data_IF_819225608479
#
_entry.id   IF_819225608479
#
_cell.length_a   1.000
_cell.length_b   1.000
_cell.length_c   1.000
_cell.angle_alpha   90.00
_cell.angle_beta   90.00
_cell.angle_gamma   90.00
#
_symmetry.space_group_name_H-M   'P 1'
#
loop_
_entity.id
_entity.type
_entity.pdbx_description
1 polymer ?
#
# COMPACT_ATOMS: atom_id res chain seq x y z
N UNK A 1 -5.39 -15.09 -31.95
CA UNK A 1 -5.64 -14.93 -30.29
C UNK A 1 -4.34 -14.94 -30.05
N UNK A 2 -4.24 -14.96 -28.34
CA UNK A 2 -3.49 -15.51 -27.22
C UNK A 2 -4.05 -15.91 -26.68
N UNK A 3 -3.24 -17.03 -25.39
CA UNK A 3 -3.95 -18.03 -24.68
C UNK A 3 -2.94 -17.58 -23.55
N UNK A 4 -3.43 -17.32 -22.09
CA UNK A 4 -2.64 -17.14 -21.03
C UNK A 4 -2.82 -18.25 -20.12
N UNK A 5 -1.74 -19.00 -19.59
CA UNK A 5 -1.91 -20.38 -18.85
C UNK A 5 -1.12 -20.24 -17.47
N UNK A 6 -1.84 -20.27 -15.98
CA UNK A 6 -0.82 -20.67 -15.00
C UNK A 6 -0.84 -21.87 -14.94
N UNK A 7 0.43 -21.95 -14.34
CA UNK A 7 0.24 -23.73 -14.19
C UNK A 7 1.44 -23.90 -12.80
N UNK A 8 0.78 -24.50 -11.94
CA UNK A 8 1.50 -24.77 -10.73
C UNK A 8 2.65 -25.78 -10.44
N UNK A 9 3.68 -25.00 -10.11
CA UNK A 9 5.03 -25.47 -10.74
C UNK A 9 5.56 -27.04 -9.40
N UNK A 10 4.62 -26.68 -8.60
CA UNK A 10 4.58 -28.21 -7.39
C UNK A 10 4.11 -29.09 -7.70
N UNK A 11 3.31 -29.19 -8.73
CA UNK A 11 2.56 -30.38 -9.24
C UNK A 11 3.32 -30.74 -10.21
N UNK A 12 3.69 -29.73 -11.13
CA UNK A 12 4.35 -30.29 -12.58
C UNK A 12 5.81 -30.29 -12.60
N UNK A 13 6.40 -30.83 -11.53
CA UNK A 13 7.98 -30.46 -11.30
C UNK A 13 8.60 -30.95 -12.85
N UNK A 14 8.02 -31.57 -13.51
CA UNK A 14 8.79 -32.60 -14.81
C UNK A 14 9.13 -31.63 -15.96
N UNK A 15 7.88 -30.65 -16.31
CA UNK A 15 7.47 -29.15 -16.83
C UNK A 15 8.95 -28.54 -16.56
N UNK A 16 8.56 -27.82 -14.95
CA UNK A 16 10.07 -26.93 -14.44
C UNK A 16 11.42 -27.55 -14.86
N UNK A 17 11.72 -28.56 -14.68
CA UNK A 17 12.84 -29.32 -15.04
C UNK A 17 12.80 -29.49 -16.44
N UNK A 18 11.96 -29.54 -17.10
CA UNK A 18 12.47 -29.49 -18.61
C UNK A 18 12.66 -28.12 -19.54
N UNK A 19 11.81 -26.72 -18.85
CA UNK A 19 12.45 -25.81 -19.41
C UNK A 19 13.48 -25.08 -18.22
N UNK A 20 14.00 -25.81 -17.41
CA UNK A 20 15.20 -25.19 -16.80
C UNK A 20 14.77 -23.75 -15.94
N UNK A 21 13.62 -24.28 -14.90
CA UNK A 21 13.03 -22.81 -14.12
C UNK A 21 13.91 -23.19 -12.92
N UNK A 22 14.35 -22.22 -12.62
CA UNK A 22 15.73 -22.14 -11.51
C UNK A 22 14.88 -21.30 -10.55
N UNK A 23 13.65 -20.04 -10.37
CA UNK A 23 13.21 -19.65 -9.57
C UNK A 23 11.45 -19.49 -10.05
N UNK A 24 10.80 -19.25 -8.90
CA UNK A 24 9.15 -18.79 -9.12
C UNK A 24 8.83 -17.53 -8.84
N UNK A 25 8.31 -16.35 -8.92
CA UNK A 25 7.35 -16.80 -10.25
C UNK A 25 8.47 -16.93 -11.45
N UNK A 26 7.94 -16.99 -12.81
CA UNK A 26 8.13 -17.84 -14.04
C UNK A 26 7.45 -17.57 -15.14
N UNK A 27 7.54 -16.56 -15.64
CA UNK A 27 6.94 -16.52 -16.81
C UNK A 27 7.31 -16.25 -18.35
N UNK A 28 7.17 -17.41 -19.23
CA UNK A 28 7.44 -18.03 -20.79
C UNK A 28 6.54 -17.29 -21.77
N UNK A 29 6.58 -16.54 -22.97
CA UNK A 29 5.70 -16.50 -23.80
C UNK A 29 6.49 -17.74 -25.02
N UNK A 30 5.39 -17.80 -25.51
CA UNK A 30 5.64 -18.89 -27.14
C UNK A 30 5.34 -18.10 -28.14
N UNK A 31 6.32 -17.45 -29.16
CA UNK A 31 5.83 -16.49 -30.64
C UNK A 31 6.16 -17.53 -31.66
N UNK A 32 5.87 -18.15 -32.44
CA UNK A 32 6.03 -19.58 -33.34
C UNK A 32 6.54 -20.43 -33.01
N UNK A 33 5.98 -21.45 -31.74
CA UNK A 33 6.32 -22.57 -30.74
C UNK A 33 8.44 -21.96 -30.50
N UNK A 34 8.69 -21.18 -30.72
CA UNK A 34 9.93 -20.58 -30.10
C UNK A 34 9.86 -19.92 -28.44
N UNK A 35 10.15 -20.17 -27.47
CA UNK A 35 10.13 -19.40 -26.31
C UNK A 35 11.20 -18.74 -26.01
N UNK A 36 10.33 -17.58 -25.58
CA UNK A 36 10.88 -16.24 -25.16
C UNK A 36 10.23 -15.98 -23.50
N UNK A 37 11.75 -15.83 -22.87
CA UNK A 37 11.50 -15.67 -21.46
C UNK A 37 11.01 -14.27 -20.76
N UNK A 38 10.05 -13.97 -20.08
CA UNK A 38 9.51 -12.86 -19.86
C UNK A 38 10.01 -12.19 -18.75
N UNK A 39 9.94 -12.48 -17.57
CA UNK A 39 10.34 -12.74 -16.20
C UNK A 39 10.74 -13.37 -15.03
N UNK A 40 11.20 -13.64 -14.32
CA UNK A 40 11.65 -14.16 -13.14
C UNK A 40 11.54 -13.65 -11.71
N UNK A 41 10.74 -12.36 -11.54
CA UNK A 41 10.67 -11.88 -10.17
C UNK A 41 8.56 -11.14 -10.84
N UNK A 42 7.86 -10.60 -9.34
CA UNK A 42 6.98 -9.87 -9.80
C UNK A 42 7.55 -8.44 -10.01
N UNK A 43 6.65 -8.45 -11.00
CA UNK A 43 6.85 -7.19 -11.66
C UNK A 43 5.77 -5.97 -11.49
N UNK A 44 5.44 -4.54 -11.79
CA UNK A 44 4.30 -3.86 -11.94
C UNK A 44 3.50 -4.35 -12.60
N UNK A 45 2.42 -3.87 -12.46
CA UNK A 45 1.41 -4.20 -13.64
C UNK A 45 1.70 -3.24 -15.14
N UNK A 46 2.14 -2.02 -15.23
CA UNK A 46 2.74 -1.51 -15.89
C UNK A 46 3.57 -1.78 -17.12
N UNK A 47 4.42 -2.31 -16.45
CA UNK A 47 5.71 -3.21 -16.64
C UNK A 47 5.40 -4.26 -17.56
N UNK A 48 4.45 -4.91 -16.98
CA UNK A 48 4.04 -6.31 -17.37
C UNK A 48 3.04 -6.30 -18.74
N UNK A 49 2.46 -4.97 -18.89
CA UNK A 49 1.89 -4.51 -19.96
C UNK A 49 2.51 -4.01 -21.09
N UNK A 50 3.60 -3.28 -20.89
CA UNK A 50 4.65 -2.88 -21.58
C UNK A 50 5.66 -4.49 -22.62
N UNK A 51 5.75 -5.22 -21.64
CA UNK A 51 6.53 -6.25 -22.37
C UNK A 51 5.62 -7.37 -23.05
N UNK A 52 4.55 -7.20 -22.59
CA UNK A 52 3.54 -8.21 -23.12
C UNK A 52 3.56 -7.54 -24.78
N UNK A 53 3.23 -5.93 -24.68
CA UNK A 53 2.98 -5.23 -26.20
C UNK A 53 4.61 -4.96 -26.98
N UNK A 54 5.08 -5.16 -25.93
CA UNK A 54 6.46 -5.46 -27.33
C UNK A 54 6.86 -7.13 -27.80
N UNK A 55 6.16 -8.21 -27.12
CA UNK A 55 5.93 -9.56 -27.71
C UNK A 55 4.85 -9.37 -28.70
N UNK A 56 4.18 -8.20 -29.09
CA UNK A 56 3.29 -8.39 -30.33
C UNK A 56 4.04 -8.13 -31.08
N UNK A 57 4.74 -6.69 -30.87
CA UNK A 57 5.53 -6.10 -31.86
C UNK A 57 6.54 -6.83 -32.10
N UNK A 58 7.03 -7.69 -31.74
CA UNK A 58 8.06 -9.20 -32.34
C UNK A 58 7.51 -9.89 -32.69
N UNK A 59 6.31 -10.55 -32.90
CA UNK A 59 5.47 -11.68 -33.34
C UNK A 59 4.92 -10.46 -34.44
N UNK A 60 4.53 -9.48 -34.79
CA UNK A 60 4.09 -8.35 -36.30
C UNK A 60 5.64 -8.53 -37.00
N UNK A 61 6.78 -8.31 -36.12
CA UNK A 61 7.86 -8.45 -36.92
C UNK A 61 8.30 -9.41 -37.86
N UNK A 62 8.28 -10.50 -36.91
CA UNK A 62 8.07 -12.28 -37.54
C UNK A 62 7.46 -12.83 -38.56
N UNK A 63 6.25 -11.80 -38.76
CA UNK A 63 5.53 -12.09 -39.94
C UNK A 63 3.87 -12.67 -39.32
N UNK A 64 3.93 -12.52 -38.13
CA UNK A 64 2.49 -13.39 -37.61
C UNK A 64 1.31 -12.37 -37.96
N UNK A 65 0.60 -12.34 -38.21
CA UNK A 65 -0.80 -11.77 -38.75
C UNK A 65 -1.75 -11.05 -36.84
N UNK A 66 -0.83 -10.40 -35.94
CA UNK A 66 -1.33 -10.08 -34.95
C UNK A 66 -1.55 -8.88 -34.85
N UNK A 67 -2.70 -8.11 -34.19
CA UNK A 67 -3.00 -7.27 -33.66
C UNK A 67 -2.15 -6.71 -31.74
N UNK A 68 -1.52 -5.93 -32.21
CA UNK A 68 -1.04 -5.33 -31.10
C UNK A 68 -1.83 -4.79 -30.62
N UNK A 69 -2.29 -4.84 -28.90
CA UNK A 69 -2.97 -4.85 -28.08
C UNK A 69 -2.45 -3.26 -27.63
N UNK A 70 -3.65 -2.15 -28.38
CA UNK A 70 -3.61 -0.95 -27.66
C UNK A 70 -3.50 -1.12 -26.13
N UNK A 71 -2.69 -0.79 -25.69
CA UNK A 71 -2.34 -0.43 -23.98
C UNK A 71 -4.10 0.57 -23.96
N UNK A 72 -4.59 0.33 -23.81
CA UNK A 72 -5.64 1.87 -23.50
C UNK A 72 -4.97 1.82 -21.58
N UNK A 73 -4.40 2.72 -21.85
CA UNK A 73 -4.01 3.44 -20.32
C UNK A 73 -5.58 3.85 -19.74
N UNK A 74 -5.85 3.22 -18.86
CA UNK A 74 -7.10 3.00 -17.82
C UNK A 74 -6.95 5.04 -17.32
N UNK A 75 -7.45 5.72 -17.68
CA UNK A 75 -7.51 6.76 -17.36
C UNK A 75 -7.40 6.96 -15.97
N UNK A 76 -6.37 7.78 -15.93
CA UNK A 76 -6.11 8.30 -14.44
C UNK A 76 -7.42 8.76 -13.83
N UNK A 77 -8.21 8.38 -12.28
CA UNK A 77 -9.46 9.15 -11.80
C UNK A 77 -9.02 10.15 -12.07
N UNK A 78 -9.92 11.32 -12.46
CA UNK A 78 -9.85 12.94 -11.76
C UNK A 78 -9.23 13.09 -10.62
N UNK A 79 -9.27 12.34 -9.87
CA UNK A 79 -9.51 13.04 -8.12
C UNK A 79 -7.76 11.54 -8.12
N UNK A 80 -7.31 11.13 -8.67
CA UNK A 80 -6.34 10.57 -8.61
C UNK A 80 -5.09 11.89 -8.95
N UNK A 81 -5.76 12.07 -11.01
CA UNK A 81 -4.60 12.90 -10.81
C UNK A 81 -4.29 13.88 -10.10
N UNK A 82 -5.68 14.74 -9.72
CA UNK A 82 -5.60 15.87 -8.87
C UNK A 82 -4.92 15.79 -7.97
N UNK A 83 -4.83 14.52 -6.53
CA UNK A 83 -4.06 14.13 -5.46
C UNK A 83 -2.74 13.80 -6.29
N UNK A 84 -2.30 13.71 -7.16
CA UNK A 84 -0.83 13.35 -7.30
C UNK A 84 -0.02 15.05 -7.64
N UNK A 85 -1.12 15.66 -8.15
CA UNK A 85 -0.18 17.16 -8.84
C UNK A 85 -0.37 18.26 -7.15
N UNK A 86 -0.82 17.91 -6.06
CA UNK A 86 -1.30 18.48 -4.93
C UNK A 86 0.24 17.92 -4.33
N UNK A 87 0.29 16.52 -4.42
CA UNK A 87 1.70 16.36 -3.76
C UNK A 87 2.76 16.10 -4.21
N UNK A 88 2.95 16.68 -5.69
CA UNK A 88 3.89 17.37 -5.91
C UNK A 88 4.00 18.66 -5.93
N UNK A 89 3.17 19.28 -5.21
CA UNK A 89 3.84 20.75 -4.88
C UNK A 89 3.56 20.89 -3.42
N UNK A 90 3.80 19.54 -2.22
CA UNK A 90 3.72 19.32 -0.95
C UNK A 90 2.42 20.16 -0.21
N UNK A 91 1.37 19.89 -1.07
CA UNK A 91 0.10 20.43 0.00
C UNK A 91 -0.64 18.79 -0.05
N UNK A 92 -0.57 18.40 0.59
CA UNK A 92 -1.54 17.27 1.76
C UNK A 92 -2.18 17.81 1.80
N UNK A 93 -2.74 18.70 2.14
CA UNK A 93 -4.34 19.24 2.48
C UNK A 93 -5.02 18.91 1.22
N UNK A 94 -4.99 19.44 -0.09
CA UNK A 94 -5.11 19.47 -1.71
C UNK A 94 -5.32 17.91 -1.89
N UNK A 95 -4.04 17.42 -1.65
CA UNK A 95 -4.93 15.96 -1.84
C UNK A 95 -5.48 14.90 -0.90
N UNK A 96 -5.29 15.16 0.35
CA UNK A 96 -6.56 14.57 1.42
C UNK A 96 -7.85 15.06 1.06
N UNK A 97 -8.13 16.41 0.49
CA UNK A 97 -9.36 16.47 -0.07
C UNK A 97 -9.60 15.79 -1.41
N UNK A 98 -8.85 15.78 -2.74
CA UNK A 98 -8.90 14.80 -3.75
C UNK A 98 -9.38 13.33 -3.41
N UNK A 99 -8.18 12.58 -2.57
CA UNK A 99 -9.08 11.38 -2.06
C UNK A 99 -10.66 11.29 -1.49
N UNK A 100 -10.82 12.46 -0.25
CA UNK A 100 -12.05 12.07 0.07
C UNK A 100 -12.82 12.08 -0.98
N UNK A 101 -12.81 13.21 -1.82
CA UNK A 101 -13.62 13.51 -2.93
C UNK A 101 -13.90 11.89 -4.04
N UNK A 102 -13.04 11.08 -3.89
CA UNK A 102 -12.58 10.32 -4.70
C UNK A 102 -13.35 9.10 -3.32
N UNK A 103 -13.28 9.25 -2.42
CA UNK A 103 -13.72 8.29 -1.90
C UNK A 103 -15.13 8.54 -1.66
N UNK A 104 -15.72 9.55 -1.93
CA UNK A 104 -17.71 10.11 -1.67
C UNK A 104 -18.33 9.09 -2.79
N UNK A 105 -17.02 9.43 -4.15
CA UNK A 105 -17.68 8.57 -5.38
C UNK A 105 -18.00 6.81 -5.46
N UNK A 106 -16.26 6.43 -4.53
CA UNK A 106 -15.67 5.19 -4.90
C UNK A 106 -15.55 4.84 -3.25
N UNK A 107 -16.94 4.53 -2.30
CA UNK A 107 -16.33 4.43 -1.18
C UNK A 107 -15.46 3.12 -0.49
N UNK A 108 -14.91 2.38 -1.60
CA UNK A 108 -14.23 0.95 -0.98
C UNK A 108 -12.92 1.11 -2.06
N UNK A 109 -12.71 2.29 -2.69
CA UNK A 109 -11.53 2.15 -3.26
C UNK A 109 -9.97 2.29 -1.99
N UNK A 110 -9.86 1.44 -2.78
CA UNK A 110 -8.32 1.11 -1.55
C UNK A 110 -7.34 1.74 -1.64
N UNK A 111 -6.70 2.51 -3.06
CA UNK A 111 -6.00 3.39 -3.03
C UNK A 111 -6.59 4.81 -2.48
N UNK A 112 -7.38 5.40 -2.85
CA UNK A 112 -7.98 6.58 -2.00
C UNK A 112 -8.04 6.55 -0.74
N UNK A 113 -8.10 5.36 0.38
CA UNK A 113 -8.29 5.02 1.73
C UNK A 113 -6.62 5.32 1.92
N UNK A 114 -6.29 4.61 1.64
CA UNK A 114 -4.39 4.62 2.15
C UNK A 114 -3.80 6.28 1.67
N UNK A 115 -4.33 6.81 0.12
CA UNK A 115 -3.91 7.82 0.26
C UNK A 115 -4.04 8.91 1.17
N UNK A 116 -5.65 8.98 1.41
CA UNK A 116 -6.16 9.93 2.41
C UNK A 116 -5.49 9.86 3.74
N UNK A 117 -5.15 8.63 3.96
CA UNK A 117 -4.70 8.23 5.68
C UNK A 117 -3.36 8.82 5.69
N UNK A 118 -2.48 8.36 4.85
CA UNK A 118 -1.19 9.00 4.40
C UNK A 118 -1.00 10.93 4.38
N UNK A 119 -2.00 11.58 3.25
CA UNK A 119 -1.82 13.20 3.56
C UNK A 119 -2.66 13.57 5.04
N UNK A 120 -3.54 12.78 5.38
CA UNK A 120 -3.90 13.25 6.76
C UNK A 120 -3.28 13.60 7.82
N UNK A 121 -2.26 12.23 7.80
CA UNK A 121 -0.81 11.87 8.99
C UNK A 121 -0.24 13.35 8.24
N UNK A 122 0.32 13.44 7.43
CA UNK A 122 1.45 14.57 6.58
C UNK A 122 0.97 15.97 7.45
N UNK A 123 -0.36 15.95 7.11
CA UNK A 123 -1.37 17.08 7.34
C UNK A 123 -0.84 17.35 9.13
N UNK A 124 -1.35 16.31 10.06
CA UNK A 124 -1.03 16.29 11.27
C UNK A 124 0.52 16.93 11.91
N UNK A 125 1.54 16.03 11.39
CA UNK A 125 2.59 16.26 11.60
C UNK A 125 3.65 17.23 11.12
N UNK A 126 3.07 18.21 10.43
CA UNK A 126 3.40 19.12 9.40
C UNK A 126 4.23 20.43 10.32
N UNK A 127 3.46 20.55 11.93
CA UNK A 127 4.08 22.13 11.90
C UNK A 127 4.42 21.10 13.89
N UNK A 128 4.84 19.70 13.80
CA UNK A 128 5.26 19.65 14.67
C UNK A 128 6.99 19.32 14.63
N UNK A 129 7.56 19.48 15.61
CA UNK A 129 8.17 19.13 15.88
C UNK A 129 8.69 17.52 16.68
N UNK A 130 9.50 16.55 15.58
CA UNK A 130 9.11 15.26 15.88
C UNK A 130 10.10 14.78 17.70
N UNK A 131 11.52 15.36 17.89
CA UNK A 131 12.15 15.14 18.96
C UNK A 131 11.13 15.50 20.57
N UNK A 132 10.76 16.81 20.56
CA UNK A 132 9.90 17.70 21.09
C UNK A 132 8.96 17.04 21.41
N UNK A 133 7.93 16.51 20.53
CA UNK A 133 6.65 15.81 20.31
C UNK A 133 6.57 14.90 21.48
N UNK A 134 7.72 13.99 21.16
CA UNK A 134 7.63 12.64 22.00
C UNK A 134 7.88 12.80 23.11
N UNK A 135 8.98 13.70 23.28
CA UNK A 135 9.56 13.51 24.56
C UNK A 135 8.53 14.89 25.29
N UNK A 136 7.58 15.59 25.19
CA UNK A 136 6.76 16.45 25.86
C UNK A 136 5.72 14.75 26.01
N UNK A 137 5.16 13.92 25.06
CA UNK A 137 4.29 12.94 25.49
C UNK A 137 4.94 11.87 26.61
N UNK A 138 6.02 11.69 26.91
CA UNK A 138 7.20 11.18 27.53
C UNK A 138 6.89 11.89 28.62
N UNK A 139 6.62 12.84 29.04
CA UNK A 139 6.57 13.68 30.48
C UNK A 139 5.31 13.89 30.58
N UNK A 140 4.66 13.15 29.99
CA UNK A 140 2.93 13.56 30.61
C UNK A 140 2.11 12.40 29.82
N UNK A 141 2.38 11.49 30.03
CA UNK A 141 1.46 9.82 29.66
C UNK A 141 -0.04 9.92 29.71
N UNK A 142 -0.77 10.82 30.54
CA UNK A 142 -1.69 11.22 30.74
C UNK A 142 -2.79 12.06 29.77
N UNK A 143 -1.78 12.86 28.91
CA UNK A 143 -2.67 13.56 28.28
C UNK A 143 -2.68 13.12 26.64
N UNK A 144 -3.91 12.95 26.36
CA UNK A 144 -4.33 12.09 25.11
C UNK A 144 -3.64 13.09 23.89
N UNK A 145 -3.80 14.27 24.24
CA UNK A 145 -3.40 15.29 23.12
C UNK A 145 -1.83 14.89 22.59
N UNK A 146 -1.09 15.17 23.46
CA UNK A 146 0.43 14.44 23.43
C UNK A 146 0.50 13.29 23.07
N UNK A 147 -0.13 12.25 23.65
CA UNK A 147 -0.13 11.15 23.38
C UNK A 147 -0.33 10.46 21.55
N UNK A 148 -1.68 11.09 20.91
CA UNK A 148 -1.89 10.93 19.62
C UNK A 148 -0.83 11.90 18.86
N UNK A 149 -0.06 13.19 18.96
CA UNK A 149 1.10 14.07 18.54
C UNK A 149 2.05 12.71 18.03
N UNK A 150 2.46 12.47 19.19
CA UNK A 150 3.79 11.44 19.75
C UNK A 150 3.34 10.17 18.72
N UNK A 151 2.27 9.76 18.44
CA UNK A 151 2.19 8.41 17.86
C UNK A 151 2.02 8.70 16.40
N UNK A 152 1.45 9.55 16.14
CA UNK A 152 1.68 10.14 14.37
C UNK A 152 3.24 10.70 14.13
N UNK A 153 3.87 11.25 15.27
CA UNK A 153 5.49 11.08 14.56
C UNK A 153 6.09 10.22 14.51
N UNK A 154 5.68 8.86 15.84
CA UNK A 154 6.03 7.47 15.92
C UNK A 154 6.40 7.12 14.34
N UNK A 155 4.59 7.06 13.92
CA UNK A 155 4.30 6.41 12.47
C UNK A 155 4.81 6.90 11.18
N UNK A 156 5.40 7.89 11.41
CA UNK A 156 6.10 8.99 10.43
C UNK A 156 7.21 8.61 10.33
N UNK A 157 8.17 8.45 11.40
CA UNK A 157 9.17 7.87 11.46
C UNK A 157 9.85 6.06 11.36
N UNK A 158 8.57 5.25 11.10
CA UNK A 158 8.60 4.01 10.90
C UNK A 158 8.95 3.28 12.15
N UNK A 159 8.16 3.64 13.55
CA UNK A 159 8.66 3.67 14.21
C UNK A 159 6.73 2.93 15.14
N UNK A 160 6.34 2.30 14.44
CA UNK A 160 4.91 2.03 14.56
C UNK A 160 4.64 0.93 15.70
N UNK A 161 5.59 -0.45 16.20
CA UNK A 161 5.54 -0.21 17.68
C UNK A 161 5.97 0.58 18.78
N UNK A 162 6.12 1.78 18.72
CA UNK A 162 5.92 2.62 19.71
C UNK A 162 4.79 3.20 20.01
N UNK A 163 4.41 4.15 18.70
CA UNK A 163 2.72 4.22 18.53
C UNK A 163 2.35 3.77 18.46
N UNK A 164 2.17 2.28 18.46
CA UNK A 164 0.88 1.70 19.21
C UNK A 164 0.94 1.07 20.46
N UNK A 165 2.27 0.67 21.21
CA UNK A 165 2.23 0.57 22.45
C UNK A 165 1.76 2.21 23.00
N UNK A 166 2.15 2.96 22.84
CA UNK A 166 1.37 4.62 23.70
C UNK A 166 0.24 4.60 23.61
N UNK A 167 -0.48 4.25 22.17
CA UNK A 167 -1.73 4.29 22.40
C UNK A 167 -2.85 3.54 23.18
N UNK A 168 -1.91 1.99 23.10
CA UNK A 168 -2.84 0.92 23.82
C UNK A 168 -2.58 0.92 25.43
N UNK A 169 -1.57 1.52 26.03
CA UNK A 169 -1.48 1.89 26.94
C UNK A 169 -1.95 3.09 27.76
N UNK A 170 -2.53 4.02 26.95
CA UNK A 170 -3.20 5.18 26.96
C UNK A 170 -4.72 4.79 27.50
N UNK A 171 -4.97 3.75 25.94
CA UNK A 171 -6.47 3.02 26.19
C UNK A 171 -6.60 1.97 27.55
N UNK A 172 -5.79 1.54 28.34
CA UNK A 172 -5.72 0.43 29.54
C UNK A 172 -5.72 1.70 30.69
N UNK A 173 -5.20 2.79 30.38
CA UNK A 173 -5.27 3.67 31.42
C UNK A 173 -6.42 4.50 31.73
N UNK A 174 -7.18 5.10 30.75
CA UNK A 174 -8.05 6.07 30.30
C UNK A 174 -9.47 5.54 30.59
N UNK A 175 -10.42 6.51 30.64
CA UNK A 175 -11.93 6.10 29.98
C UNK A 175 -12.81 7.30 29.13
N UNK A 176 -14.19 6.44 29.13
CA UNK A 176 -15.09 7.99 28.69
C UNK A 176 -14.39 8.31 27.26
N UNK A 177 -14.36 9.70 26.89
CA UNK A 177 -14.33 10.04 25.90
C UNK A 177 -12.39 9.85 25.38
N UNK A 178 -11.57 10.26 26.36
CA UNK A 178 -10.39 10.08 26.21
C UNK A 178 -10.06 8.72 25.90
N UNK A 179 -10.35 7.75 26.30
CA UNK A 179 -10.58 6.54 25.36
C UNK A 179 -11.02 5.86 24.61
N UNK A 180 -12.04 6.37 24.23
CA UNK A 180 -12.43 6.30 22.53
C UNK A 180 -11.49 7.08 21.54
N UNK A 181 -11.09 8.17 21.91
CA UNK A 181 -10.31 9.18 21.11
C UNK A 181 -8.97 8.41 20.61
N UNK A 182 -8.38 7.59 21.59
CA UNK A 182 -7.21 7.06 21.92
C UNK A 182 -7.71 5.60 20.88
N UNK A 183 -8.16 4.82 21.10
CA UNK A 183 -8.92 3.84 20.22
C UNK A 183 -9.03 4.27 18.73
N UNK A 184 -9.67 5.09 18.33
CA UNK A 184 -10.24 5.77 17.02
C UNK A 184 -8.73 6.19 16.21
N UNK A 185 -7.88 6.69 16.96
CA UNK A 185 -6.86 7.63 16.01
C UNK A 185 -5.66 5.97 15.83
N UNK A 186 -6.09 4.92 17.04
CA UNK A 186 -5.16 4.01 16.64
C UNK A 186 -5.72 2.77 15.56
N UNK A 187 -6.86 2.88 15.60
CA UNK A 187 -7.22 2.20 14.15
C UNK A 187 -7.05 3.50 13.17
N UNK A 188 -7.06 4.53 13.16
CA UNK A 188 -6.23 5.18 11.73
C UNK A 188 -4.96 4.67 11.57
N UNK A 189 -3.97 4.64 12.31
CA UNK A 189 -3.02 4.30 12.37
C UNK A 189 -2.38 3.21 12.12
N UNK A 190 -3.15 1.93 12.17
CA UNK A 190 -3.37 1.05 11.56
C UNK A 190 -4.09 0.31 10.16
N UNK A 191 -4.32 1.79 9.40
CA UNK A 191 -4.35 1.84 8.23
C UNK A 191 -3.32 2.26 7.82
N UNK A 192 -2.82 2.94 8.20
CA UNK A 192 -0.90 3.54 7.41
C UNK A 192 0.22 2.66 7.66
N UNK A 193 0.29 0.83 7.89
CA UNK A 193 0.79 0.01 8.07
C UNK A 193 0.46 -1.52 7.00
N UNK A 194 1.20 -1.98 6.75
CA UNK A 194 1.08 -3.34 6.10
C UNK A 194 0.14 -4.28 6.92
N UNK A 195 -1.21 -4.41 6.73
CA UNK A 195 -1.80 -5.94 7.18
C UNK A 195 -0.95 -6.94 7.43
N UNK A 196 0.35 -7.15 6.99
CA UNK A 196 0.93 -8.60 7.24
C UNK A 196 2.30 -7.84 8.08
N UNK A 197 2.58 -6.98 8.70
CA UNK A 197 3.36 -6.39 9.70
C UNK A 197 2.92 -6.75 10.82
N UNK A 198 3.82 -7.75 11.76
CA UNK A 198 4.14 -8.68 12.65
C UNK A 198 3.86 -7.57 14.07
N UNK A 199 4.02 -6.49 14.18
CA UNK A 199 3.61 -5.67 15.14
C UNK A 199 2.31 -4.97 14.89
N UNK A 200 1.82 -4.86 13.79
CA UNK A 200 0.54 -4.61 13.65
C UNK A 200 -0.69 -5.86 13.76
N UNK A 201 -0.24 -7.21 13.54
CA UNK A 201 -0.89 -8.00 13.91
C UNK A 201 -0.67 -8.07 15.62
N UNK A 202 0.25 -7.95 16.16
CA UNK A 202 0.25 -8.08 17.60
C UNK A 202 -0.46 -7.23 18.18
N UNK A 203 -0.57 -5.66 17.97
CA UNK A 203 -1.08 -4.68 18.47
C UNK A 203 -2.98 -4.69 18.28
N UNK A 204 -3.30 -5.80 17.42
CA UNK A 204 -4.76 -5.11 17.05
C UNK A 204 -5.14 -6.26 18.27
N UNK A 205 -4.62 -7.60 18.72
CA UNK A 205 -4.58 -8.19 19.64
C UNK A 205 -4.25 -7.68 21.04
N UNK A 206 -3.70 -7.00 21.40
CA UNK A 206 -3.56 -6.29 22.84
C UNK A 206 -4.48 -5.43 22.95
N UNK A 207 -5.24 -4.82 21.63
CA UNK A 207 -6.33 -3.31 21.66
C UNK A 207 -7.51 -4.11 22.13
N UNK A 208 -7.87 -5.13 21.28
CA UNK A 208 -9.24 -6.21 21.57
C UNK A 208 -9.13 -6.73 23.24
N UNK A 209 -7.56 -6.93 23.78
CA UNK A 209 -7.89 -7.67 24.96
C UNK A 209 -7.70 -6.01 26.12
N UNK A 210 -7.52 -5.25 25.80
CA UNK A 210 -7.68 -3.79 26.47
C UNK A 210 -9.05 -3.34 26.65
N UNK A 211 -10.15 -3.63 25.51
CA UNK A 211 -11.73 -3.75 25.56
C UNK A 211 -12.22 -4.32 25.98
N UNK A 212 -12.06 -5.34 26.43
CA UNK A 212 -12.72 -6.75 26.43
C UNK A 212 -12.33 -6.89 28.15
#
# INVERSE_FOLDING_TARGET
>A
SWIFGAINADTQVQLVQALKITAVPFAIAFINEQPVALFDRIYPREQIVMVITKLFELAKEQGLNVQVPEVKEIPMEPEEAAALSALEKGDYSGAAMAYRNWLMRKPDEPVAKIGLAQCELMVRISALNPALTVKDADSDPTSIEKAVMAADVEIAQGLQKNAFARLISFVKNSSGDEKKQAKEHLLLLFQLVDPADPDLIRSRNELASALF
#
